data_IF_343951556205
#
_entry.id   IF_343951556205
#
_cell.length_a   1.000
_cell.length_b   1.000
_cell.length_c   1.000
_cell.angle_alpha   90.00
_cell.angle_beta   90.00
_cell.angle_gamma   90.00
#
_symmetry.space_group_name_H-M   'P 1'
#
loop_
_entity.id
_entity.type
_entity.pdbx_description
1 polymer ?
#
# COMPACT_ATOMS: atom_id res chain seq x y z
N UNK A 1 -2.09 -37.17 -11.20
CA UNK A 1 -1.77 -38.11 -9.49
C UNK A 1 -2.94 -38.95 -9.43
N UNK A 2 -4.20 -39.14 -9.48
CA UNK A 2 -5.37 -39.81 -9.58
C UNK A 2 -5.52 -41.09 -10.17
N UNK A 3 -5.09 -41.49 -11.34
CA UNK A 3 -4.73 -42.25 -12.15
C UNK A 3 -3.64 -43.09 -11.30
N UNK A 4 -2.85 -42.60 -10.72
CA UNK A 4 -1.84 -44.06 -10.35
C UNK A 4 -2.40 -44.16 -9.30
N UNK A 5 -3.20 -43.72 -8.39
CA UNK A 5 -3.99 -44.33 -7.14
C UNK A 5 -4.97 -45.14 -7.49
N UNK A 6 -6.08 -44.77 -8.83
CA UNK A 6 -6.69 -45.62 -9.45
C UNK A 6 -6.61 -46.86 -10.01
N UNK A 7 -5.42 -47.13 -10.36
CA UNK A 7 -4.42 -48.00 -10.44
C UNK A 7 -4.46 -49.30 -9.36
N UNK A 8 -3.93 -48.78 -8.56
CA UNK A 8 -3.67 -49.56 -7.03
C UNK A 8 -4.96 -50.61 -6.66
N UNK A 9 -6.13 -49.79 -6.98
CA UNK A 9 -7.47 -50.13 -6.56
C UNK A 9 -8.08 -51.88 -7.61
N UNK A 10 -7.18 -52.30 -8.29
CA UNK A 10 -7.52 -53.29 -9.44
C UNK A 10 -6.35 -54.21 -9.18
N UNK A 11 -4.76 -53.99 -8.15
CA UNK A 11 -3.97 -54.66 -7.37
C UNK A 11 -4.25 -55.63 -6.57
N UNK A 12 -3.40 -56.83 -6.63
CA UNK A 12 -4.03 -57.60 -5.04
C UNK A 12 -3.13 -56.91 -3.83
N UNK A 13 -3.40 -57.44 -2.53
CA UNK A 13 -3.11 -56.69 -1.39
C UNK A 13 -1.62 -56.34 -1.19
N UNK A 14 -0.90 -57.58 -1.75
CA UNK A 14 0.65 -57.68 -1.05
C UNK A 14 1.10 -56.90 -2.60
N UNK A 15 0.76 -56.39 -4.08
CA UNK A 15 1.30 -55.57 -5.02
C UNK A 15 0.83 -54.65 -4.55
N UNK A 16 -0.20 -54.02 -3.92
CA UNK A 16 -0.36 -52.66 -3.95
C UNK A 16 -0.01 -52.32 -2.83
N UNK A 17 0.70 -52.71 -1.96
CA UNK A 17 1.50 -52.32 -0.26
C UNK A 17 2.92 -52.15 -1.22
N UNK A 18 3.38 -52.97 -1.93
CA UNK A 18 4.87 -52.52 -2.94
C UNK A 18 4.77 -51.78 -3.30
N UNK A 19 3.57 -51.42 -4.38
CA UNK A 19 3.22 -50.05 -5.16
C UNK A 19 3.34 -48.93 -4.48
N UNK A 20 2.64 -48.91 -3.06
CA UNK A 20 2.52 -47.86 -2.33
C UNK A 20 3.60 -47.54 -2.06
N UNK A 21 4.73 -48.15 -1.72
CA UNK A 21 6.34 -48.08 -1.12
C UNK A 21 6.93 -47.32 -1.78
N UNK A 22 6.85 -47.79 -3.23
CA UNK A 22 7.77 -47.30 -4.70
C UNK A 22 7.30 -45.94 -4.56
N UNK A 23 5.89 -45.47 -4.76
CA UNK A 23 5.26 -44.17 -5.08
C UNK A 23 5.90 -43.26 -3.48
N UNK A 24 5.69 -43.93 -2.31
CA UNK A 24 6.25 -42.91 -1.11
C UNK A 24 7.44 -42.50 -1.12
N UNK A 25 8.40 -43.49 -1.80
CA UNK A 25 10.30 -43.16 -2.04
C UNK A 25 10.20 -41.93 -2.88
N UNK A 26 9.78 -42.37 -4.73
CA UNK A 26 9.76 -41.25 -5.33
C UNK A 26 8.84 -39.90 -5.12
N UNK A 27 8.11 -40.03 -4.22
CA UNK A 27 7.63 -38.63 -3.50
C UNK A 27 8.15 -37.60 -2.32
N UNK A 28 8.79 -38.99 -1.72
CA UNK A 28 9.98 -38.50 -0.62
C UNK A 28 11.13 -37.49 -1.36
N UNK A 29 11.72 -38.27 -2.56
CA UNK A 29 12.83 -37.64 -3.50
C UNK A 29 12.46 -36.13 -4.18
N UNK A 30 11.30 -36.18 -5.27
CA UNK A 30 10.46 -35.43 -5.43
C UNK A 30 10.45 -34.06 -4.53
N UNK A 31 10.06 -34.16 -3.31
CA UNK A 31 9.81 -33.48 -2.14
C UNK A 31 11.38 -32.80 -1.46
N UNK A 32 12.11 -34.02 -1.92
CA UNK A 32 13.61 -33.31 -1.68
C UNK A 32 14.29 -32.23 -2.56
N UNK A 33 14.25 -32.95 -3.86
CA UNK A 33 14.33 -32.12 -4.48
C UNK A 33 13.66 -30.43 -4.98
N UNK A 34 12.23 -30.52 -4.57
CA UNK A 34 11.65 -29.25 -4.41
C UNK A 34 12.50 -28.46 -3.08
N UNK A 35 12.69 -28.66 -2.16
CA UNK A 35 13.17 -28.22 -0.92
C UNK A 35 14.72 -27.53 -1.24
N UNK A 36 15.86 -28.68 -2.07
CA UNK A 36 16.82 -27.74 -2.44
C UNK A 36 16.70 -26.70 -3.35
N UNK A 37 15.72 -26.73 -4.60
CA UNK A 37 15.73 -25.50 -5.33
C UNK A 37 15.03 -24.55 -4.66
N UNK A 38 13.94 -24.67 -3.73
CA UNK A 38 13.95 -23.87 -2.87
C UNK A 38 14.75 -23.02 -2.19
N UNK A 39 15.61 -23.53 -1.46
CA UNK A 39 16.81 -23.40 -0.59
C UNK A 39 17.74 -22.62 -1.62
N UNK A 40 17.93 -22.90 -2.67
CA UNK A 40 18.63 -21.95 -3.71
C UNK A 40 18.41 -21.02 -4.15
N UNK A 41 16.63 -20.77 -4.42
CA UNK A 41 16.03 -19.70 -4.53
C UNK A 41 16.12 -18.30 -3.73
N UNK A 42 16.05 -19.15 -2.66
CA UNK A 42 16.06 -18.23 -0.96
C UNK A 42 17.40 -17.55 -0.92
N UNK A 43 18.39 -18.12 -1.91
CA UNK A 43 20.11 -17.87 -1.17
C UNK A 43 20.35 -16.70 -2.61
N UNK A 44 19.95 -17.32 -3.92
CA UNK A 44 19.60 -15.96 -4.76
C UNK A 44 19.32 -15.14 -4.98
N UNK A 45 17.72 -14.96 -4.23
CA UNK A 45 17.13 -13.65 -3.60
C UNK A 45 17.44 -12.83 -2.64
N UNK A 46 18.24 -13.29 -1.80
CA UNK A 46 19.49 -12.92 -0.63
C UNK A 46 20.76 -12.13 -1.54
N UNK A 47 21.31 -12.77 -2.47
CA UNK A 47 22.53 -12.22 -3.12
C UNK A 47 21.89 -11.12 -3.83
N UNK A 48 20.56 -10.98 -4.80
CA UNK A 48 20.06 -10.05 -5.29
C UNK A 48 19.43 -8.81 -4.48
N UNK A 49 18.96 -8.80 -3.14
CA UNK A 49 18.87 -7.90 -2.58
C UNK A 49 19.81 -7.30 -1.75
N UNK A 50 21.25 -7.66 -1.69
CA UNK A 50 22.28 -7.49 -0.82
C UNK A 50 22.72 -6.83 -2.57
N UNK A 51 23.17 -6.74 -3.57
CA UNK A 51 23.18 -6.33 -4.82
C UNK A 51 22.23 -4.90 -4.91
N UNK A 52 21.09 -5.20 -4.63
CA UNK A 52 20.59 -3.51 -4.91
C UNK A 52 20.84 -2.76 -3.84
N UNK A 53 21.51 -2.96 -2.43
CA UNK A 53 21.23 -2.58 -1.69
C UNK A 53 22.88 -1.73 -1.75
N UNK A 54 23.86 -2.88 -2.42
CA UNK A 54 24.67 -2.40 -1.87
C UNK A 54 25.17 -1.58 -3.49
N UNK A 55 24.47 -1.17 -4.73
CA UNK A 55 24.42 -0.30 -5.53
C UNK A 55 23.95 0.89 -4.97
N UNK A 56 24.68 2.28 -4.79
CA UNK A 56 24.52 3.41 -4.60
C UNK A 56 24.25 3.75 -5.78
N UNK A 57 22.40 4.77 -5.45
CA UNK A 57 21.83 5.54 -6.74
C UNK A 57 22.37 6.48 -6.41
N UNK A 58 23.37 6.84 -7.98
CA UNK A 58 23.87 7.91 -8.43
C UNK A 58 24.05 8.99 -7.50
N UNK A 59 22.41 9.71 -7.57
CA UNK A 59 22.07 10.64 -7.29
C UNK A 59 22.30 11.10 -5.77
N UNK A 60 22.56 10.29 -5.04
CA UNK A 60 23.09 10.52 -3.37
C UNK A 60 25.02 11.12 -3.46
N UNK A 61 25.41 11.12 -4.36
CA UNK A 61 27.22 11.37 -4.66
C UNK A 61 27.37 12.33 -5.01
N UNK A 62 26.16 13.05 -5.41
CA UNK A 62 26.74 14.98 -5.64
C UNK A 62 26.59 15.39 -4.29
N UNK A 63 27.61 15.54 -3.79
CA UNK A 63 27.82 16.86 -2.41
C UNK A 63 27.55 18.18 -2.29
N UNK A 64 26.40 18.03 -3.55
CA UNK A 64 26.01 19.63 -3.63
C UNK A 64 24.72 19.97 -4.20
N UNK A 65 23.54 20.25 -3.35
CA UNK A 65 22.47 20.30 -4.87
C UNK A 65 22.83 21.35 -5.65
N UNK A 66 23.53 22.21 -5.59
CA UNK A 66 23.91 23.87 -6.38
C UNK A 66 25.01 23.23 -7.73
N UNK A 67 25.40 21.86 -7.43
CA UNK A 67 26.02 21.84 -8.85
C UNK A 67 25.63 20.86 -9.88
N UNK A 68 24.15 20.65 -9.58
CA UNK A 68 22.93 19.74 -10.28
C UNK A 68 22.03 20.46 -11.21
N UNK A 69 22.10 21.90 -11.14
CA UNK A 69 21.62 23.14 -11.59
C UNK A 69 22.33 23.67 -12.50
N UNK A 70 21.96 23.90 -13.88
CA UNK A 70 22.72 25.00 -14.47
C UNK A 70 22.76 26.51 -14.25
N UNK A 71 23.20 26.91 -14.88
CA UNK A 71 23.38 28.19 -14.75
C UNK A 71 22.01 28.72 -14.91
N UNK A 72 21.76 29.17 -15.42
CA UNK A 72 19.94 29.85 -16.05
C UNK A 72 19.02 29.12 -14.64
N UNK A 73 19.26 27.87 -14.12
CA UNK A 73 18.17 27.65 -13.37
C UNK A 73 19.07 28.03 -11.63
N UNK A 74 19.56 28.24 -11.40
CA UNK A 74 20.53 28.61 -10.46
C UNK A 74 20.18 30.35 -10.56
N UNK A 75 19.79 31.13 -11.69
CA UNK A 75 19.85 32.27 -11.80
C UNK A 75 18.05 32.52 -11.46
N UNK A 76 16.72 31.47 -11.60
CA UNK A 76 15.42 31.47 -11.63
C UNK A 76 15.61 30.74 -9.85
N UNK A 77 16.58 30.08 -9.46
CA UNK A 77 16.59 29.67 -7.68
C UNK A 77 16.55 30.94 -7.30
N UNK A 78 17.96 31.32 -7.34
CA UNK A 78 18.39 33.05 -7.12
C UNK A 78 17.10 34.37 -6.96
N UNK A 79 16.15 34.19 -7.70
CA UNK A 79 15.68 35.19 -8.68
C UNK A 79 14.26 35.20 -7.25
N UNK A 80 13.78 33.58 -7.18
CA UNK A 80 12.75 33.30 -6.75
C UNK A 80 13.03 33.03 -5.18
N UNK A 81 14.61 32.90 -4.47
CA UNK A 81 14.74 32.23 -3.08
C UNK A 81 14.93 33.81 -2.27
N UNK A 82 15.02 34.85 -3.07
CA UNK A 82 15.83 36.34 -2.91
C UNK A 82 14.81 37.34 -2.67
N UNK A 83 13.58 37.57 -3.09
CA UNK A 83 12.20 38.32 -3.26
C UNK A 83 12.24 38.85 -1.58
N UNK A 84 12.14 38.32 -0.95
CA UNK A 84 12.22 38.66 0.80
C UNK A 84 13.31 39.15 0.95
N UNK A 85 13.93 40.26 1.10
CA UNK A 85 14.35 40.91 2.11
C UNK A 85 16.02 40.77 1.85
N UNK A 86 16.55 41.97 0.59
CA UNK A 86 17.44 43.27 0.69
C UNK A 86 18.00 44.43 -0.39
N UNK A 87 16.62 44.70 -0.26
CA UNK A 87 17.24 46.50 -1.04
C UNK A 87 17.34 47.81 0.79
N UNK A 88 18.70 47.44 0.22
CA UNK A 88 19.24 48.94 1.03
C UNK A 88 19.46 49.86 0.40
N UNK A 89 19.19 51.22 0.56
CA UNK A 89 19.51 52.28 0.54
C UNK A 89 19.21 53.18 -0.85
N UNK A 90 18.18 54.16 -0.35
CA UNK A 90 18.22 55.82 -1.10
C UNK A 90 17.99 56.03 -2.37
N UNK A 91 16.90 56.29 -2.66
CA UNK A 91 16.92 58.17 -3.13
C UNK A 91 15.30 58.65 -2.87
N UNK A 92 15.29 59.93 -2.41
CA UNK A 92 14.66 60.96 -2.29
C UNK A 92 13.55 60.95 -3.88
N UNK A 93 12.20 61.22 -3.52
CA UNK A 93 11.36 62.35 -4.57
C UNK A 93 10.24 62.36 -4.11
N UNK A 94 9.82 63.64 -3.22
CA UNK A 94 8.74 64.16 -3.18
C UNK A 94 7.60 64.09 -4.22
N UNK A 95 6.90 63.63 -4.03
CA UNK A 95 5.21 64.27 -4.38
C UNK A 95 3.87 63.73 -4.10
N UNK A 96 3.09 65.25 -3.52
CA UNK A 96 2.41 65.21 -2.30
C UNK A 96 1.02 64.82 -3.18
N UNK A 97 0.04 64.36 -2.03
CA UNK A 97 -1.37 64.46 -2.56
C UNK A 97 -1.71 62.85 -2.78
N UNK A 98 -3.11 62.47 -1.60
CA UNK A 98 -4.30 61.60 -1.79
C UNK A 98 -4.75 61.21 -0.73
N UNK A 99 -5.60 61.90 -0.06
CA UNK A 99 -5.90 61.06 0.93
C UNK A 99 -6.47 59.81 0.26
N UNK A 100 -6.19 58.53 1.35
CA UNK A 100 -7.39 57.43 1.25
C UNK A 100 -6.46 56.43 2.28
N UNK A 101 -7.78 55.89 3.19
CA UNK A 101 -7.12 55.29 3.83
C UNK A 101 -6.35 54.36 3.69
N UNK A 102 -4.85 54.07 4.54
CA UNK A 102 -4.21 52.69 4.01
C UNK A 102 -4.50 52.51 5.81
N UNK A 103 -5.20 51.28 5.49
CA UNK A 103 -5.33 50.15 6.38
C UNK A 103 -3.77 49.38 6.03
N UNK A 104 -3.53 49.75 7.40
CA UNK A 104 -1.87 48.84 8.24
C UNK A 104 -2.70 47.20 7.52
N UNK A 105 -2.97 46.78 6.61
CA UNK A 105 -2.73 45.22 6.55
C UNK A 105 -1.44 44.47 7.27
N UNK A 106 -1.36 44.47 8.56
CA UNK A 106 -0.40 43.76 9.76
C UNK A 106 -0.17 42.31 8.50
N UNK A 107 0.68 42.20 7.83
CA UNK A 107 1.39 41.28 7.29
C UNK A 107 1.30 40.07 8.58
N UNK A 108 0.30 39.48 8.80
CA UNK A 108 0.55 38.69 9.51
C UNK A 108 1.10 37.40 8.95
N UNK A 109 2.03 36.58 8.92
CA UNK A 109 2.97 35.61 8.59
C UNK A 109 2.42 34.53 7.92
N UNK A 110 2.61 33.77 6.46
CA UNK A 110 1.67 32.75 5.81
C UNK A 110 1.17 31.52 7.04
N UNK A 111 2.10 31.42 7.74
CA UNK A 111 2.03 30.13 8.77
C UNK A 111 1.36 30.70 9.51
N UNK A 112 1.12 31.90 9.94
CA UNK A 112 0.51 32.33 11.41
C UNK A 112 -1.31 32.38 10.92
N UNK A 113 -1.52 32.86 9.07
CA UNK A 113 -2.66 32.50 8.69
C UNK A 113 -2.87 30.97 8.90
N UNK A 114 -1.93 30.54 8.29
CA UNK A 114 -2.33 28.75 8.05
C UNK A 114 -2.69 28.32 9.38
N UNK A 115 -2.31 28.93 10.41
CA UNK A 115 -2.44 28.34 11.82
C UNK A 115 -4.18 28.53 12.64
N UNK A 116 -4.61 29.93 12.11
CA UNK A 116 -5.54 30.29 12.29
C UNK A 116 -6.73 29.87 11.51
N UNK A 117 -6.86 29.52 10.02
CA UNK A 117 -7.50 28.79 8.97
C UNK A 117 -7.38 28.01 9.44
N UNK A 118 -6.45 26.98 9.83
CA UNK A 118 -6.38 25.09 10.40
C UNK A 118 -7.58 24.92 10.79
N UNK A 119 -8.63 23.94 10.74
CA UNK A 119 -9.79 23.72 11.00
C UNK A 119 -9.27 23.22 12.62
N UNK A 120 -9.96 23.29 13.40
CA UNK A 120 -9.73 22.90 15.26
C UNK A 120 -10.20 21.65 14.65
N UNK A 121 -10.03 20.75 14.29
CA UNK A 121 -10.94 18.99 14.36
C UNK A 121 -10.98 19.06 15.54
N UNK A 122 -12.10 18.44 15.94
CA UNK A 122 -12.10 17.46 17.74
C UNK A 122 -11.73 16.46 17.17
N UNK A 123 -11.58 15.30 18.78
CA UNK A 123 -10.48 14.57 18.98
C UNK A 123 -11.53 13.53 17.59
N UNK A 124 -12.57 13.42 17.62
CA UNK A 124 -13.66 12.73 16.89
C UNK A 124 -13.00 13.14 15.82
N UNK A 125 -13.18 14.15 14.89
CA UNK A 125 -12.70 14.19 13.79
C UNK A 125 -11.41 13.50 13.34
N UNK A 126 -10.18 14.31 13.97
CA UNK A 126 -9.43 13.80 13.77
C UNK A 126 -9.36 12.22 13.58
N UNK A 127 -9.80 11.17 14.42
CA UNK A 127 -10.00 10.08 14.79
C UNK A 127 -10.70 9.00 13.02
N UNK A 128 -11.37 10.05 13.04
CA UNK A 128 -12.11 9.93 11.41
C UNK A 128 -11.22 10.07 10.17
N UNK A 129 -10.79 11.12 10.01
CA UNK A 129 -9.57 11.40 9.19
C UNK A 129 -9.02 10.27 9.07
N UNK A 130 -8.15 10.13 10.16
CA UNK A 130 -6.93 8.82 10.31
C UNK A 130 -7.27 7.87 9.76
N UNK A 131 -8.65 7.27 10.63
CA UNK A 131 -9.66 6.34 9.90
C UNK A 131 -9.19 6.04 8.46
N UNK A 132 -9.94 7.33 7.61
CA UNK A 132 -10.20 7.31 6.08
C UNK A 132 -9.07 7.45 5.34
N UNK A 133 -7.85 7.66 6.05
CA UNK A 133 -6.66 7.66 5.34
C UNK A 133 -5.48 5.95 5.21
N UNK A 134 -6.28 5.75 6.42
CA UNK A 134 -5.75 3.85 6.69
C UNK A 134 -6.46 3.42 5.78
N UNK A 135 -7.71 3.24 5.44
CA UNK A 135 -8.90 2.93 4.24
C UNK A 135 -8.14 2.90 2.93
N UNK A 136 -7.98 4.17 2.62
CA UNK A 136 -7.28 4.41 1.52
C UNK A 136 -5.64 3.92 1.06
N UNK A 137 -5.17 3.77 1.92
CA UNK A 137 -3.74 3.08 1.84
C UNK A 137 -4.10 1.48 2.14
N UNK A 138 -5.19 1.10 2.29
CA UNK A 138 -5.26 -0.25 2.34
C UNK A 138 -6.03 -0.70 0.65
N UNK A 139 -6.70 0.33 -0.17
CA UNK A 139 -7.16 0.26 -0.77
C UNK A 139 -6.09 0.27 -2.15
N UNK A 140 -5.02 0.82 -1.55
CA UNK A 140 -3.91 0.85 -2.27
C UNK A 140 -3.02 -0.33 -2.53
N UNK A 141 -3.44 -1.47 -1.81
CA UNK A 141 -2.47 -2.88 -1.45
C UNK A 141 -2.94 -3.76 -3.06
N UNK A 142 -2.23 -4.58 -3.50
CA UNK A 142 -2.74 -5.93 -4.36
C UNK A 142 -3.86 -6.54 -3.79
N UNK A 143 -5.01 -6.33 -5.11
CA UNK A 143 -6.45 -7.21 -4.29
C UNK A 143 -6.19 -8.69 -4.21
N UNK A 144 -5.04 -9.35 -4.13
CA UNK A 144 -4.88 -10.58 -3.35
C UNK A 144 -3.99 -10.65 -2.35
N UNK A 145 -3.62 -9.46 -1.73
CA UNK A 145 -3.55 -9.31 -0.01
C UNK A 145 -4.87 -8.77 0.42
N UNK A 146 -5.93 -7.81 0.05
CA UNK A 146 -7.19 -7.93 0.30
C UNK A 146 -7.72 -9.33 0.91
N UNK A 147 -7.99 -9.89 -0.50
CA UNK A 147 -8.67 -11.38 -0.61
C UNK A 147 -8.24 -11.92 0.48
N UNK A 148 -6.49 -11.98 0.55
CA UNK A 148 -5.97 -13.34 1.70
C UNK A 148 -6.59 -12.67 3.09
N UNK A 149 -6.59 -11.66 3.63
CA UNK A 149 -6.95 -11.15 4.63
C UNK A 149 -7.99 -11.17 4.94
N UNK A 150 -9.11 -10.99 4.35
CA UNK A 150 -10.54 -11.49 3.88
C UNK A 150 -10.82 -12.91 4.59
N UNK A 151 -10.15 -13.85 4.06
CA UNK A 151 -10.21 -15.18 3.96
C UNK A 151 -9.44 -15.65 4.73
N UNK A 152 -8.49 -15.28 5.70
CA UNK A 152 -7.87 -15.07 6.93
C UNK A 152 -8.87 -15.17 7.84
N UNK A 153 -9.87 -14.08 8.14
CA UNK A 153 -10.60 -13.63 8.49
C UNK A 153 -12.09 -14.76 8.73
N UNK A 154 -12.17 -15.39 7.56
CA UNK A 154 -13.16 -16.18 7.43
C UNK A 154 -13.16 -17.49 7.93
N UNK A 155 -11.63 -18.41 7.68
CA UNK A 155 -11.10 -19.28 8.09
C UNK A 155 -11.00 -19.19 9.84
N UNK A 156 -10.81 -18.15 10.68
CA UNK A 156 -10.79 -17.90 11.90
C UNK A 156 -12.23 -18.21 12.22
N UNK A 157 -13.29 -17.28 11.84
CA UNK A 157 -14.63 -17.25 11.68
C UNK A 157 -15.07 -18.88 11.71
N UNK A 158 -14.35 -19.85 10.89
CA UNK A 158 -15.09 -21.25 10.65
C UNK A 158 -14.39 -22.01 11.55
N UNK A 159 -13.44 -21.54 12.23
CA UNK A 159 -12.70 -22.40 13.18
C UNK A 159 -12.95 -22.06 14.83
N UNK A 160 -13.94 -20.65 14.90
CA UNK A 160 -13.99 -20.22 16.18
C UNK A 160 -15.31 -20.35 16.31
N UNK A 161 -16.20 -20.03 15.55
CA UNK A 161 -17.58 -19.65 15.29
C UNK A 161 -18.32 -18.37 16.17
N UNK A 162 -17.24 -17.10 16.04
CA UNK A 162 -17.22 -15.89 16.49
C UNK A 162 -15.98 -15.19 15.81
N UNK A 163 -16.18 -14.01 15.84
CA UNK A 163 -15.50 -12.93 15.38
C UNK A 163 -14.65 -12.47 16.31
N UNK A 164 -13.69 -12.16 16.34
CA UNK A 164 -13.16 -10.89 18.30
C UNK A 164 -13.34 -9.52 17.04
N UNK A 165 -13.11 -8.77 18.36
CA UNK A 165 -13.59 -7.38 18.50
C UNK A 165 -12.66 -6.38 16.98
N UNK A 166 -11.36 -7.02 17.06
CA UNK A 166 -10.26 -6.55 16.20
C UNK A 166 -10.90 -7.50 14.64
N UNK A 167 -10.62 -8.20 14.86
CA UNK A 167 -11.79 -9.16 13.46
C UNK A 167 -12.45 -8.33 12.80
N UNK A 168 -13.76 -8.27 13.34
CA UNK A 168 -14.81 -6.96 13.35
C UNK A 168 -14.13 -5.73 12.47
N UNK A 169 -13.61 -5.09 13.48
CA UNK A 169 -12.71 -3.55 12.68
C UNK A 169 -11.80 -4.10 11.56
N UNK A 170 -11.62 -5.03 11.22
CA UNK A 170 -10.28 -5.14 10.33
C UNK A 170 -11.38 -5.34 9.22
N UNK A 171 -12.30 -6.34 9.29
CA UNK A 171 -13.63 -6.73 8.22
C UNK A 171 -14.12 -5.62 7.48
N UNK A 172 -14.71 -4.47 8.22
CA UNK A 172 -14.97 -3.31 8.61
C UNK A 172 -13.76 -2.35 7.39
N UNK A 173 -12.70 -2.35 7.84
CA UNK A 173 -11.74 -1.39 6.76
C UNK A 173 -11.46 -2.23 5.34
N UNK A 174 -11.17 -3.81 5.42
CA UNK A 174 -11.07 -4.00 4.33
C UNK A 174 -12.74 -4.11 3.63
N UNK A 175 -13.78 -4.23 4.29
CA UNK A 175 -14.89 -4.04 3.31
C UNK A 175 -14.66 -2.59 2.46
N UNK A 176 -14.60 -1.55 3.15
CA UNK A 176 -14.37 -0.14 2.86
C UNK A 176 -13.20 -0.28 1.69
N UNK A 177 -12.13 -1.03 2.15
CA UNK A 177 -11.14 -1.02 0.88
C UNK A 177 -11.22 -1.16 -0.09
N UNK A 178 -11.77 -2.59 -0.24
CA UNK A 178 -12.61 -3.59 -1.32
C UNK A 178 -13.51 -2.63 -2.31
N UNK A 179 -14.39 -1.97 -1.47
CA UNK A 179 -15.57 -1.20 -2.55
C UNK A 179 -14.79 -0.02 -2.88
N UNK A 180 -14.14 0.81 -2.59
CA UNK A 180 -12.60 1.89 -3.58
C UNK A 180 -12.30 1.55 -4.46
N UNK A 181 -11.68 0.27 -4.40
CA UNK A 181 -11.19 -0.26 -5.07
C UNK A 181 -11.67 -1.09 -6.46
N UNK A 182 -13.23 -1.55 -5.98
CA UNK A 182 -14.26 -2.15 -7.00
C UNK A 182 -14.60 -0.63 -8.08
N UNK A 183 -14.51 0.91 -6.93
CA UNK A 183 -15.27 1.87 -7.43
C UNK A 183 -14.57 2.25 -8.97
N UNK A 184 -13.02 1.89 -8.01
CA UNK A 184 -12.21 2.68 -8.76
C UNK A 184 -12.04 1.94 -10.19
N UNK A 185 -12.13 0.69 -9.93
CA UNK A 185 -12.17 0.03 -10.86
C UNK A 185 -13.43 -0.11 -12.25
N UNK A 186 -14.45 0.29 -11.52
CA UNK A 186 -16.08 0.66 -12.33
C UNK A 186 -16.03 1.95 -13.64
N UNK A 187 -14.97 3.02 -12.54
CA UNK A 187 -14.70 4.12 -12.92
C UNK A 187 -13.86 4.01 -14.22
N UNK A 188 -12.73 3.61 -13.81
CA UNK A 188 -11.66 2.99 -15.91
C UNK A 188 -10.46 3.18 -14.91
N UNK A 189 -10.58 3.91 -13.73
CA UNK A 189 -8.91 4.33 -13.22
C UNK A 189 -7.93 2.94 -13.08
N UNK A 190 -8.26 1.65 -13.43
CA UNK A 190 -7.73 0.79 -13.46
C UNK A 190 -8.42 0.07 -14.35
N UNK A 191 -7.32 -1.10 -15.56
CA UNK A 191 -8.01 -1.77 -16.66
C UNK A 191 -7.43 -3.22 -15.38
N UNK A 192 -8.48 -4.06 -14.60
CA UNK A 192 -7.46 -5.19 -14.01
C UNK A 192 -8.15 -6.09 -14.96
N UNK A 193 -6.82 -7.73 -14.57
CA UNK A 193 -7.24 -8.43 -15.20
C UNK A 193 -8.65 -8.85 -15.05
N UNK A 194 -9.32 -10.35 -15.53
CA UNK A 194 -10.56 -10.27 -15.36
C UNK A 194 -10.16 -11.63 -14.19
N UNK A 195 -9.33 -12.11 -13.39
CA UNK A 195 -8.60 -12.75 -12.01
C UNK A 195 -8.70 -11.81 -11.04
N UNK A 196 -8.62 -10.45 -10.94
CA UNK A 196 -8.66 -9.13 -10.33
C UNK A 196 -9.70 -8.85 -9.96
N UNK A 197 -10.73 -9.24 -11.19
CA UNK A 197 -12.18 -8.67 -10.69
C UNK A 197 -12.63 -9.45 -9.97
N UNK A 198 -12.74 -10.98 -10.36
CA UNK A 198 -13.10 -12.24 -9.42
C UNK A 198 -12.63 -12.39 -8.05
N UNK A 199 -11.26 -11.87 -7.76
CA UNK A 199 -10.97 -11.50 -6.39
C UNK A 199 -11.47 -10.77 -5.77
N UNK A 200 -11.98 -9.32 -6.45
CA UNK A 200 -12.63 -8.50 -5.82
C UNK A 200 -14.08 -9.00 -5.28
N UNK A 201 -15.09 -9.55 -6.11
CA UNK A 201 -16.23 -9.88 -6.26
C UNK A 201 -16.17 -11.08 -5.14
N UNK A 202 -15.32 -12.39 -5.09
CA UNK A 202 -15.29 -13.01 -4.07
C UNK A 202 -15.05 -12.43 -3.39
N UNK A 203 -14.05 -11.59 -2.72
CA UNK A 203 -13.87 -11.28 -1.23
C UNK A 203 -14.88 -10.21 -0.56
N UNK A 204 -15.44 -9.45 -1.35
CA UNK A 204 -16.82 -9.45 -1.14
C UNK A 204 -18.22 -9.90 -0.89
N UNK A 205 -18.20 -11.27 -1.08
CA UNK A 205 -19.19 -12.16 -0.96
C UNK A 205 -18.91 -13.01 -0.02
N UNK A 206 -17.67 -12.79 0.56
CA UNK A 206 -17.01 -13.36 2.09
C UNK A 206 -17.53 -12.31 3.00
N UNK A 207 -16.92 -11.48 2.92
CA UNK A 207 -17.69 -9.97 3.97
C UNK A 207 -18.90 -10.22 4.08
N UNK A 208 -20.35 -10.24 3.02
CA UNK A 208 -20.89 -10.56 3.04
C UNK A 208 -22.04 -10.98 3.83
N UNK A 209 -21.45 -12.38 3.51
CA UNK A 209 -21.65 -13.37 4.20
C UNK A 209 -21.40 -13.34 6.14
N UNK A 210 -20.34 -12.96 6.49
CA UNK A 210 -19.35 -12.90 7.64
C UNK A 210 -20.51 -11.68 8.40
N UNK A 211 -20.71 -10.97 7.86
CA UNK A 211 -21.61 -9.60 8.64
C UNK A 211 -22.35 -9.68 8.58
N UNK A 212 -23.73 -10.64 7.54
CA UNK A 212 -25.27 -11.63 8.02
C UNK A 212 -25.04 -12.55 9.09
N UNK A 213 -24.04 -13.05 8.98
CA UNK A 213 -23.65 -14.22 10.00
C UNK A 213 -23.56 -13.75 11.32
N UNK A 214 -23.04 -12.78 11.04
CA UNK A 214 -22.53 -11.56 12.88
C UNK A 214 -24.38 -11.11 13.20
N UNK A 215 -24.88 -10.38 12.60
CA UNK A 215 -26.34 -9.41 12.89
C UNK A 215 -27.19 -10.48 12.87
N UNK A 216 -27.05 -11.48 12.95
CA UNK A 216 -28.14 -12.87 13.60
C UNK A 216 -28.14 -13.03 15.03
#
# INVERSE_FOLDING_TARGET
MDQELEDLKNLSPDERIKRLKEIQERRKQEIEEAQELMSLTEEELKQRQIEKDQLPIPQLKSDTFENLLGEADREMFRMKRFTTEKSSVSETKELKGAEGVVQQLEEVPLEETLRRDAPQLNTDQRAAMEKEQYVKQLAMLPTQQLYNAIKGIQESYQSNGILSDDQRADLYKLNKAMDEKSDAIRAGEYNPSEYIKKEVDAGSSIINKLMRDYER
#
